data_IF_812511380595
#
_entry.id   IF_812511380595
#
_cell.length_a   1.000
_cell.length_b   1.000
_cell.length_c   1.000
_cell.angle_alpha   90.00
_cell.angle_beta   90.00
_cell.angle_gamma   90.00
#
_symmetry.space_group_name_H-M   'P 1'
#
loop_
_entity.id
_entity.type
_entity.pdbx_description
1 polymer ?
#
# COMPACT_ATOMS: atom_id res chain seq x y z
N UNK A 1 -31.01 -2.84 -34.17
CA UNK A 1 -31.71 -2.00 -33.54
C UNK A 1 -31.58 -3.42 -32.37
N UNK A 2 -30.71 -3.62 -32.20
CA UNK A 2 -30.85 -4.61 -30.50
C UNK A 2 -29.16 -5.09 -30.16
N UNK A 3 -28.46 -4.24 -31.02
CA UNK A 3 -26.63 -4.57 -30.43
C UNK A 3 -26.42 -3.39 -29.70
N UNK A 4 -26.91 -2.49 -29.64
CA UNK A 4 -26.70 -1.46 -27.92
C UNK A 4 -26.94 -1.21 -27.22
N UNK A 5 -27.84 -2.48 -26.57
CA UNK A 5 -28.28 -2.83 -25.08
C UNK A 5 -27.01 -3.65 -24.84
N UNK A 6 -25.93 -4.39 -25.20
CA UNK A 6 -24.97 -5.23 -24.53
C UNK A 6 -24.09 -4.29 -24.01
N UNK A 7 -23.67 -3.57 -24.45
CA UNK A 7 -22.82 -2.21 -24.69
C UNK A 7 -22.70 -1.79 -22.80
N UNK A 8 -23.47 -1.19 -22.67
CA UNK A 8 -23.85 -0.94 -21.32
C UNK A 8 -24.43 -1.62 -20.03
N UNK A 9 -24.38 -3.02 -19.69
CA UNK A 9 -24.22 -3.90 -19.07
C UNK A 9 -23.05 -3.89 -17.80
N UNK A 10 -21.97 -3.75 -18.76
CA UNK A 10 -20.27 -4.01 -18.32
C UNK A 10 -19.81 -2.86 -17.51
N UNK A 11 -19.93 -1.78 -17.83
CA UNK A 11 -19.93 0.03 -17.06
C UNK A 11 -19.97 0.36 -15.68
N UNK A 12 -21.19 -0.57 -15.31
CA UNK A 12 -21.50 0.33 -13.99
C UNK A 12 -21.24 -0.40 -12.77
N UNK A 13 -20.54 0.36 -12.39
CA UNK A 13 -19.91 -0.15 -10.89
C UNK A 13 -21.33 -0.66 -10.03
N UNK A 14 -20.96 -1.49 -9.34
CA UNK A 14 -22.53 -2.04 -8.24
C UNK A 14 -22.76 -0.47 -7.07
N UNK A 15 -23.77 -0.84 -6.65
CA UNK A 15 -23.95 0.01 -5.52
C UNK A 15 -23.13 -0.26 -4.48
N UNK A 16 -22.67 0.57 -3.43
CA UNK A 16 -21.67 0.05 -2.06
C UNK A 16 -23.31 -0.09 -1.60
N UNK A 17 -23.30 -1.21 -0.71
CA UNK A 17 -24.46 -1.22 0.50
C UNK A 17 -23.99 -0.43 1.77
N UNK A 18 -25.18 0.36 2.04
CA UNK A 18 -25.05 0.88 3.38
C UNK A 18 -24.24 -0.05 4.54
N UNK A 19 -24.52 -1.13 4.84
CA UNK A 19 -23.53 -1.91 5.90
C UNK A 19 -22.09 -1.79 5.68
N UNK A 20 -21.89 -1.74 4.52
CA UNK A 20 -19.98 -1.47 4.39
C UNK A 20 -19.55 -0.09 4.23
N UNK A 21 -20.32 0.74 4.83
CA UNK A 21 -19.87 2.54 5.14
C UNK A 21 -18.90 2.01 5.85
N UNK A 22 -19.03 2.04 6.83
CA UNK A 22 -18.55 1.24 8.05
C UNK A 22 -16.85 0.74 8.07
N UNK A 23 -16.82 0.18 7.26
CA UNK A 23 -15.70 -0.52 7.03
C UNK A 23 -14.77 0.07 5.97
N UNK A 24 -15.36 0.92 4.91
CA UNK A 24 -14.74 1.95 4.58
C UNK A 24 -14.07 2.94 4.82
N UNK A 25 -14.81 3.78 6.08
CA UNK A 25 -14.38 4.94 7.09
C UNK A 25 -13.80 4.80 7.91
N UNK A 26 -13.32 3.12 8.37
CA UNK A 26 -11.86 2.22 9.03
C UNK A 26 -11.00 3.19 8.08
N UNK A 27 -11.05 2.50 6.78
CA UNK A 27 -10.12 2.35 6.18
C UNK A 27 -9.18 3.98 5.34
N UNK A 28 -10.69 4.60 5.24
CA UNK A 28 -10.59 6.00 5.54
C UNK A 28 -9.31 6.86 6.53
N UNK A 29 -9.93 6.59 7.36
CA UNK A 29 -8.81 6.57 8.72
C UNK A 29 -7.44 6.14 8.46
N UNK A 30 -7.35 4.97 8.04
CA UNK A 30 -5.80 4.45 7.26
C UNK A 30 -5.10 5.05 6.21
N UNK A 31 -5.69 5.65 5.97
CA UNK A 31 -5.18 6.66 4.50
C UNK A 31 -4.69 8.23 4.96
N UNK A 32 -3.64 8.62 4.54
CA UNK A 32 -3.19 9.73 4.22
C UNK A 32 -2.47 10.80 3.29
N UNK A 33 -2.35 11.93 3.56
CA UNK A 33 -2.23 13.38 2.79
C UNK A 33 -0.52 13.59 3.08
N UNK A 34 0.20 12.91 2.04
CA UNK A 34 1.73 13.48 2.40
C UNK A 34 1.57 14.74 1.96
N UNK A 35 1.97 15.88 2.71
CA UNK A 35 2.41 17.18 2.20
C UNK A 35 3.60 17.20 2.45
N UNK A 36 4.63 16.43 2.93
CA UNK A 36 6.03 16.37 2.08
C UNK A 36 6.27 15.40 1.19
N UNK A 37 6.29 15.96 0.00
CA UNK A 37 6.20 15.13 -1.53
C UNK A 37 5.03 15.42 -2.12
N UNK A 38 4.18 15.93 -1.63
CA UNK A 38 2.83 16.24 -2.70
C UNK A 38 2.06 14.72 -3.46
N UNK A 39 1.23 13.77 -2.20
CA UNK A 39 1.06 12.41 -2.72
C UNK A 39 0.25 11.85 -1.30
N UNK A 40 -0.39 10.62 -1.70
CA UNK A 40 -0.86 9.91 -0.85
C UNK A 40 -0.21 8.91 -0.34
N UNK A 41 -0.68 8.49 0.94
CA UNK A 41 0.03 7.12 1.91
C UNK A 41 -0.82 6.69 2.57
N UNK A 42 -0.80 5.50 2.99
CA UNK A 42 -1.70 4.32 4.34
C UNK A 42 -0.99 3.55 5.21
N UNK A 43 -1.35 3.39 6.34
CA UNK A 43 -1.18 2.46 7.05
C UNK A 43 -1.18 1.14 7.27
N UNK A 44 -0.43 1.06 6.84
CA UNK A 44 -0.54 -1.13 6.51
C UNK A 44 0.03 -2.29 7.90
N UNK A 45 -0.51 -2.88 8.67
CA UNK A 45 -0.14 -3.84 9.10
C UNK A 45 0.75 -5.03 8.87
N UNK A 46 2.06 -4.80 9.04
CA UNK A 46 2.66 -6.02 8.47
C UNK A 46 3.00 -7.04 10.20
N UNK A 47 2.54 -8.09 10.05
CA UNK A 47 2.73 -9.09 11.06
C UNK A 47 4.41 -9.93 10.95
N UNK A 48 4.74 -9.82 12.14
CA UNK A 48 5.84 -10.90 12.51
C UNK A 48 5.31 -12.11 12.80
N UNK A 49 6.82 -13.13 12.96
CA UNK A 49 6.49 -13.89 14.44
C UNK A 49 6.04 -14.07 15.58
N UNK A 50 7.00 -13.03 16.43
CA UNK A 50 5.84 -13.05 17.58
C UNK A 50 4.93 -11.40 17.85
N UNK A 51 5.23 -10.25 16.98
CA UNK A 51 4.67 -8.93 17.18
C UNK A 51 3.75 -8.54 15.65
N UNK A 52 3.60 -7.18 15.74
CA UNK A 52 3.33 -6.77 14.69
C UNK A 52 3.21 -5.59 14.47
N UNK A 53 3.98 -4.66 13.38
CA UNK A 53 4.10 -3.29 13.30
C UNK A 53 3.22 -2.59 12.22
N UNK A 54 3.08 -1.55 12.59
CA UNK A 54 2.29 -0.50 11.84
C UNK A 54 3.17 0.03 10.80
N UNK A 55 3.07 0.24 9.89
CA UNK A 55 4.12 1.11 8.80
C UNK A 55 3.50 2.32 7.65
N UNK A 56 3.74 3.21 7.36
CA UNK A 56 3.58 3.96 6.24
C UNK A 56 3.95 4.15 5.34
N UNK A 57 3.11 3.83 4.03
CA UNK A 57 3.49 3.75 2.61
C UNK A 57 2.99 4.03 1.80
N UNK A 58 4.08 4.59 0.84
CA UNK A 58 3.90 5.52 -0.55
C UNK A 58 4.68 5.20 -1.02
N UNK A 59 4.63 6.08 -2.66
CA UNK A 59 5.86 6.02 -3.52
C UNK A 59 7.16 6.35 -2.86
N UNK A 60 8.01 6.24 -3.53
CA UNK A 60 9.94 6.62 -3.34
C UNK A 60 9.70 7.41 -4.59
N UNK A 61 8.84 7.84 -5.28
CA UNK A 61 8.93 9.14 -6.17
C UNK A 61 8.32 11.05 -5.19
N UNK A 62 7.52 10.01 -4.45
CA UNK A 62 7.24 10.79 -3.28
C UNK A 62 7.76 11.26 -2.17
N UNK A 63 8.43 10.29 -1.62
CA UNK A 63 9.31 10.29 -0.24
C UNK A 63 10.85 9.54 -0.78
N UNK A 64 11.44 9.76 -1.34
CA UNK A 64 12.92 9.41 -1.68
C UNK A 64 14.07 9.12 -0.51
N UNK A 65 14.98 8.77 -0.89
CA UNK A 65 16.38 8.31 0.63
C UNK A 65 16.43 9.86 0.97
N UNK A 66 16.49 10.95 -0.02
CA UNK A 66 16.88 12.24 0.89
C UNK A 66 15.51 13.02 1.67
N UNK A 67 14.25 12.45 1.53
CA UNK A 67 13.32 12.84 2.44
C UNK A 67 13.14 12.36 3.72
N UNK A 68 13.40 11.17 3.77
CA UNK A 68 13.46 10.15 4.87
C UNK A 68 15.15 9.52 5.36
N UNK A 69 16.03 10.60 5.31
CA UNK A 69 17.09 10.57 6.13
C UNK A 69 17.17 10.51 7.67
N UNK A 70 17.77 10.46 8.82
CA UNK A 70 17.65 10.45 9.86
C UNK A 70 17.87 11.81 9.90
N UNK A 71 16.99 12.39 11.36
CA UNK A 71 17.07 13.76 11.30
C UNK A 71 15.63 14.54 10.58
N UNK A 72 15.22 13.57 9.99
CA UNK A 72 14.24 14.87 8.70
C UNK A 72 12.71 14.44 9.30
N UNK A 73 11.85 15.28 8.87
CA UNK A 73 10.88 15.45 9.38
C UNK A 73 9.46 15.47 8.58
N UNK A 74 8.52 14.22 8.39
CA UNK A 74 7.57 13.89 7.17
C UNK A 74 6.47 14.52 7.60
N UNK A 75 5.95 15.51 7.22
CA UNK A 75 4.53 16.15 7.45
C UNK A 75 3.17 15.38 6.64
N UNK A 76 2.30 15.24 7.61
CA UNK A 76 1.00 14.30 6.75
C UNK A 76 -0.04 14.56 7.27
N UNK A 77 -0.85 14.96 6.50
CA UNK A 77 -2.47 15.11 7.14
C UNK A 77 -3.00 13.91 6.80
N UNK A 78 -3.46 13.62 8.57
CA UNK A 78 -4.40 12.73 8.86
C UNK A 78 -4.94 13.11 10.01
N UNK A 79 -6.59 12.47 9.75
CA UNK A 79 -7.84 12.68 10.02
C UNK A 79 -7.83 14.22 10.14
N UNK A 80 -7.81 15.23 9.02
CA UNK A 80 -7.73 16.51 9.15
C UNK A 80 -6.71 17.57 10.06
N UNK A 81 -5.65 16.93 10.88
CA UNK A 81 -5.06 17.48 11.62
C UNK A 81 -3.46 17.45 10.74
N UNK A 82 -2.49 17.85 11.01
CA UNK A 82 -1.22 17.81 10.32
C UNK A 82 -0.45 17.14 11.24
N UNK A 83 0.14 16.31 11.29
CA UNK A 83 1.12 15.37 12.07
C UNK A 83 2.61 15.63 11.81
N UNK A 84 3.55 15.16 12.20
CA UNK A 84 4.59 15.53 12.09
C UNK A 84 5.19 13.80 12.70
N UNK A 85 5.90 13.03 11.32
CA UNK A 85 7.00 11.76 11.80
C UNK A 85 8.45 12.54 11.60
N UNK A 86 8.68 11.82 13.01
CA UNK A 86 10.83 12.46 12.86
C UNK A 86 11.13 11.12 12.82
N UNK A 87 12.24 11.11 11.83
CA UNK A 87 13.13 9.90 11.44
C UNK A 87 13.86 9.16 12.12
N UNK A 88 13.99 9.67 13.55
CA UNK A 88 15.05 9.22 14.19
C UNK A 88 14.49 8.16 14.52
N UNK A 89 15.40 6.96 14.78
CA UNK A 89 15.69 6.12 15.26
C UNK A 89 14.42 4.85 14.95
N UNK A 90 14.26 5.54 13.56
CA UNK A 90 12.85 4.30 13.35
C UNK A 90 13.30 3.27 11.56
N UNK A 91 12.92 2.59 11.30
CA UNK A 91 13.02 1.55 10.66
C UNK A 91 12.33 2.19 9.20
N UNK A 92 13.18 2.31 8.12
CA UNK A 92 12.15 3.09 6.99
C UNK A 92 13.09 1.89 5.81
N UNK A 93 13.01 2.07 4.61
CA UNK A 93 13.34 1.55 3.87
C UNK A 93 12.51 2.31 2.53
N UNK A 94 13.25 2.48 1.36
CA UNK A 94 12.76 3.10 -0.14
C UNK A 94 13.33 2.20 -1.56
N UNK A 95 12.98 1.85 -2.04
CA UNK A 95 13.07 1.14 -3.61
C UNK A 95 12.42 1.93 -4.71
N UNK A 96 13.37 2.61 -5.86
CA UNK A 96 13.02 3.47 -7.12
C UNK A 96 12.73 2.45 -7.91
N UNK A 97 13.10 1.23 -8.19
CA UNK A 97 12.82 0.70 -9.06
C UNK A 97 11.07 -0.03 -8.78
N UNK A 98 10.67 -0.13 -7.76
CA UNK A 98 9.63 -1.06 -7.13
C UNK A 98 8.92 0.75 -6.92
N UNK A 99 8.97 1.61 -6.54
CA UNK A 99 8.87 2.80 -6.60
C UNK A 99 7.73 3.12 -5.06
N UNK A 100 9.02 2.36 -4.14
CA UNK A 100 7.95 2.18 -2.59
C UNK A 100 8.62 2.99 -2.04
N UNK A 101 8.02 3.71 -0.69
CA UNK A 101 9.24 3.61 0.52
C UNK A 101 8.01 3.32 1.74
N UNK A 102 8.51 2.92 2.74
CA UNK A 102 7.67 2.70 4.19
C UNK A 102 8.46 2.75 5.08
N UNK A 103 7.98 3.41 5.95
CA UNK A 103 8.74 3.98 7.10
C UNK A 103 7.51 3.71 8.52
N UNK A 104 8.90 2.65 9.52
CA UNK A 104 8.24 1.98 10.64
C UNK A 104 7.15 3.57 11.42
N UNK A 105 6.18 3.00 12.04
CA UNK A 105 5.02 3.68 12.97
C UNK A 105 5.75 3.28 14.33
N UNK A 106 6.02 4.52 14.92
CA UNK A 106 5.95 3.86 16.95
C UNK A 106 4.56 3.88 17.37
N UNK A 107 4.76 2.46 18.53
CA UNK A 107 3.91 2.54 19.44
C UNK A 107 3.48 3.87 20.12
N UNK A 108 2.28 4.81 20.23
CA UNK A 108 2.12 5.88 20.81
C UNK A 108 2.23 7.04 19.81
N UNK A 109 2.35 7.15 18.69
CA UNK A 109 1.82 8.05 17.92
C UNK A 109 0.48 7.91 17.18
N UNK A 110 -0.24 7.56 18.08
CA UNK A 110 -1.66 7.67 17.56
C UNK A 110 -2.31 7.19 16.34
N UNK A 111 -1.80 6.05 15.49
CA UNK A 111 -2.41 5.67 14.20
C UNK A 111 -2.90 4.41 14.36
N UNK A 112 -4.14 4.50 14.77
CA UNK A 112 -4.48 3.01 14.96
C UNK A 112 -5.33 2.43 13.75
N UNK A 113 -5.67 2.72 12.75
CA UNK A 113 -6.51 2.52 11.64
C UNK A 113 -5.19 2.04 10.35
N UNK A 114 -5.24 1.04 9.99
CA UNK A 114 -4.73 0.23 9.13
C UNK A 114 -5.00 -0.73 8.24
N UNK A 115 -4.68 -1.21 6.74
CA UNK A 115 -4.76 -1.93 5.68
C UNK A 115 -4.26 -3.54 6.58
N UNK A 116 -4.80 -4.57 6.11
CA UNK A 116 -4.02 -5.39 6.21
C UNK A 116 -3.85 -6.10 4.49
N UNK A 117 -2.53 -6.82 4.30
CA UNK A 117 -2.59 -7.14 3.12
C UNK A 117 -3.01 -8.65 2.21
N UNK A 118 -3.67 -8.46 1.40
CA UNK A 118 -4.09 -9.87 0.61
C UNK A 118 -2.58 -10.51 0.12
N UNK A 119 -2.39 -11.78 0.21
CA UNK A 119 -1.59 -12.21 -0.02
C UNK A 119 -1.51 -13.81 -0.75
N UNK A 120 -2.95 -13.66 -1.48
CA UNK A 120 -3.36 -14.87 -2.32
C UNK A 120 -2.18 -14.67 -3.93
N UNK A 121 -2.37 -15.50 -4.47
CA UNK A 121 -1.88 -15.90 -6.22
C UNK A 121 -2.26 -14.70 -6.99
N UNK A 122 -1.61 -13.75 -7.34
CA UNK A 122 -1.39 -12.90 -8.19
C UNK A 122 -2.29 -12.98 -9.22
N UNK A 123 -2.34 -14.22 -9.90
CA UNK A 123 -3.07 -14.73 -10.84
C UNK A 123 -4.94 -14.79 -10.85
N UNK A 124 -5.00 -14.54 -9.65
CA UNK A 124 -6.74 -14.83 -8.99
C UNK A 124 -6.82 -13.44 -8.78
N UNK A 125 -6.32 -12.85 -8.89
CA UNK A 125 -6.57 -10.81 -9.01
C UNK A 125 -7.10 -10.60 -10.27
N UNK A 126 -7.00 -10.83 -11.40
CA UNK A 126 -7.09 -10.75 -12.52
C UNK A 126 -8.79 -10.41 -12.89
N UNK A 127 -9.36 -9.01 -13.12
CA UNK A 127 -10.51 -8.78 -13.37
C UNK A 127 -11.43 -8.72 -11.76
N UNK A 128 -10.74 -8.57 -10.69
CA UNK A 128 -11.58 -8.41 -9.84
C UNK A 128 -11.41 -7.10 -9.11
N UNK A 129 -12.55 -6.46 -8.80
CA UNK A 129 -13.19 -5.14 -8.56
C UNK A 129 -11.84 -4.80 -7.25
N UNK A 130 -11.20 -3.56 -7.69
CA UNK A 130 -10.51 -2.45 -6.92
C UNK A 130 -11.11 -1.54 -6.42
N UNK A 131 -10.48 -0.76 -5.46
CA UNK A 131 -10.56 0.95 -4.70
C UNK A 131 -9.55 0.94 -4.32
N UNK A 132 -9.81 2.63 -4.27
CA UNK A 132 -8.14 3.26 -3.88
C UNK A 132 -8.97 4.41 -3.23
N UNK A 133 -8.20 4.58 -2.27
CA UNK A 133 -8.61 5.42 -1.23
C UNK A 133 -7.30 6.50 -1.54
N UNK A 134 -7.63 8.01 -1.71
CA UNK A 134 -6.31 8.50 -2.65
C UNK A 134 -6.71 10.28 -2.45
N UNK A 135 -5.83 11.05 -2.42
CA UNK A 135 -5.84 12.54 -2.40
C UNK A 135 -5.75 13.73 -3.60
N UNK A 136 -6.71 12.87 -4.82
CA UNK A 136 -6.85 13.63 -5.83
C UNK A 136 -6.45 15.12 -5.57
N UNK A 137 -5.42 15.98 -6.75
CA UNK A 137 -5.28 17.54 -6.44
C UNK A 137 -4.76 17.95 -5.43
N UNK A 138 -4.30 16.50 -4.60
CA UNK A 138 -3.97 17.19 -2.85
C UNK A 138 -5.63 17.70 -2.17
N UNK A 139 -6.61 17.47 -2.85
CA UNK A 139 -7.52 17.86 -2.01
C UNK A 139 -7.78 17.19 -0.85
N UNK A 140 -9.49 16.41 -0.86
CA UNK A 140 -9.47 15.58 0.34
C UNK A 140 -9.37 14.66 -0.24
N UNK A 141 -9.10 13.63 0.95
CA UNK A 141 -9.44 11.76 0.52
C UNK A 141 -11.16 11.87 -0.41
N UNK A 142 -10.83 11.27 -1.43
CA UNK A 142 -11.60 10.58 -2.25
C UNK A 142 -11.34 8.74 -2.45
N UNK A 143 -12.53 8.51 -2.57
CA UNK A 143 -12.93 6.86 -3.26
C UNK A 143 -12.98 6.44 -4.58
N UNK A 144 -12.26 5.70 -5.18
CA UNK A 144 -12.37 5.64 -6.53
C UNK A 144 -12.24 3.92 -6.80
N UNK A 145 -13.42 3.86 -7.68
CA UNK A 145 -13.37 2.38 -7.93
C UNK A 145 -12.81 1.78 -9.75
N UNK A 146 -12.13 0.55 -9.59
CA UNK A 146 -12.33 -0.30 -11.41
C UNK A 146 -11.70 -1.35 -11.09
N UNK A 147 -11.21 -1.69 -12.27
CA UNK A 147 -11.03 -3.14 -11.97
C UNK A 147 -9.09 -3.28 -12.33
N UNK A 148 -8.52 -4.36 -11.76
CA UNK A 148 -7.57 -4.99 -12.49
C UNK A 148 -7.68 -5.46 -13.69
N UNK A 149 -7.48 -5.02 -14.79
CA UNK A 149 -6.91 -5.09 -16.56
C UNK A 149 -5.95 -6.10 -16.86
N UNK A 150 -4.95 -5.76 -15.94
CA UNK A 150 -3.83 -6.65 -16.52
C UNK A 150 -2.61 -6.86 -15.64
N UNK A 151 -1.82 -7.61 -15.93
CA UNK A 151 -0.29 -8.18 -14.72
C UNK A 151 0.32 -7.82 -15.88
N UNK A 152 1.55 -6.56 -16.07
CA UNK A 152 2.65 -6.87 -16.60
C UNK A 152 4.10 -7.19 -15.61
N UNK A 153 4.87 -8.17 -16.59
CA UNK A 153 5.97 -8.47 -15.94
C UNK A 153 5.98 -9.48 -14.61
N UNK A 154 5.21 -10.11 -13.99
CA UNK A 154 4.08 -10.31 -12.81
C UNK A 154 4.17 -9.19 -11.84
N UNK A 155 4.44 -8.33 -11.78
CA UNK A 155 5.07 -7.33 -11.24
C UNK A 155 3.99 -6.20 -10.62
N UNK A 156 3.35 -5.83 -12.05
CA UNK A 156 2.51 -4.69 -12.25
C UNK A 156 1.21 -5.07 -12.41
N UNK A 157 0.73 -4.00 -11.73
CA UNK A 157 -0.64 -4.06 -11.86
C UNK A 157 -1.35 -3.31 -12.93
N UNK A 158 -2.32 -3.05 -13.79
CA UNK A 158 -2.78 -2.23 -14.74
C UNK A 158 -4.40 -2.55 -13.97
N UNK A 159 -4.72 -1.21 -14.08
CA UNK A 159 -5.85 -0.94 -13.35
C UNK A 159 -6.39 0.10 -14.26
N UNK A 160 -7.96 0.32 -13.77
CA UNK A 160 -8.40 1.32 -14.72
C UNK A 160 -9.19 2.42 -13.93
N UNK A 161 -8.69 2.37 -12.01
CA UNK A 161 -9.32 2.96 -11.39
C UNK A 161 -9.27 4.36 -11.71
N UNK A 162 -10.17 5.11 -11.36
CA UNK A 162 -9.90 6.80 -11.54
C UNK A 162 -8.76 7.45 -10.87
N UNK A 163 -7.96 8.06 -11.21
CA UNK A 163 -7.07 8.62 -10.49
C UNK A 163 -6.48 9.97 -10.98
N UNK A 164 -5.74 10.81 -10.01
CA UNK A 164 -5.20 12.34 -10.52
C UNK A 164 -4.15 12.59 -9.85
N UNK A 165 -3.50 13.76 -10.33
CA UNK A 165 -2.34 14.20 -9.66
C UNK A 165 -2.57 13.90 -7.77
N UNK A 166 -1.57 13.86 -7.76
CA UNK A 166 -1.96 13.42 -5.67
C UNK A 166 -2.40 12.04 -5.33
N UNK A 167 -2.73 11.41 -6.60
CA UNK A 167 -2.76 9.92 -6.17
C UNK A 167 -1.85 8.97 -5.77
N UNK A 168 -0.57 9.21 -6.41
CA UNK A 168 0.10 8.43 -6.47
C UNK A 168 0.76 8.34 -4.80
N UNK A 169 0.86 6.65 -4.62
CA UNK A 169 1.36 6.12 -2.70
C UNK A 169 -0.24 5.92 -1.92
N UNK A 170 -0.99 6.13 -3.12
CA UNK A 170 -2.25 5.52 -2.34
C UNK A 170 -2.12 4.01 -2.71
N UNK A 171 -3.13 2.88 -1.36
CA UNK A 171 -3.29 1.49 -1.68
C UNK A 171 -4.25 1.36 -2.70
N UNK A 172 -4.35 -0.06 -3.42
CA UNK A 172 -4.67 -0.79 -4.68
C UNK A 172 -5.68 -1.41 -3.71
N UNK A 173 -6.68 -1.67 -3.44
CA UNK A 173 -7.23 -2.66 -2.41
C UNK A 173 -8.39 -3.14 -3.21
N UNK A 174 -8.42 -5.07 -2.79
CA UNK A 174 -9.46 -5.31 -3.24
C UNK A 174 -11.00 -5.09 -2.76
N UNK A 175 -11.70 -5.12 -3.79
CA UNK A 175 -13.18 -4.41 -3.14
C UNK A 175 -13.98 -5.05 -2.38
N UNK A 176 -13.67 -6.58 -2.52
CA UNK A 176 -14.32 -7.72 -1.31
C UNK A 176 -14.28 -8.23 -0.18
N UNK A 177 -12.79 -7.81 -0.09
CA UNK A 177 -12.31 -7.78 1.52
C UNK A 177 -11.51 -6.53 2.45
N UNK A 178 -11.39 -5.49 1.36
CA UNK A 178 -10.86 -4.51 1.76
C UNK A 178 -9.06 -4.39 2.41
N UNK A 179 -8.41 -5.46 1.66
CA UNK A 179 -6.82 -5.90 1.78
C UNK A 179 -6.52 -5.63 0.68
N UNK A 180 -5.08 -4.59 1.09
CA UNK A 180 -4.36 -4.43 -0.08
C UNK A 180 -3.37 -5.46 -0.86
N UNK A 181 -3.20 -5.01 -2.31
CA UNK A 181 -2.63 -5.67 -2.80
C UNK A 181 -2.04 -5.24 -4.05
N UNK A 182 -0.94 -3.85 -3.51
CA UNK A 182 -0.69 -2.93 -4.38
C UNK A 182 -0.52 -1.67 -3.79
N UNK A 183 0.33 -0.70 -4.64
CA UNK A 183 0.18 0.90 -4.76
C UNK A 183 0.51 1.61 -5.70
N UNK A 184 -0.70 2.23 -5.80
CA UNK A 184 -0.62 2.84 -7.31
C UNK A 184 0.33 4.12 -7.51
N UNK A 185 0.97 3.84 -8.31
CA UNK A 185 2.22 4.13 -8.95
C UNK A 185 1.94 5.57 -10.27
N UNK A 186 0.76 5.59 -10.96
CA UNK A 186 0.53 7.07 -12.15
C UNK A 186 -0.15 6.02 -13.16
N UNK A 187 -0.09 7.17 -14.04
CA UNK A 187 -0.26 6.87 -15.41
C UNK A 187 -0.03 5.65 -16.31
N UNK A 188 -0.33 5.19 -16.92
CA UNK A 188 0.35 4.39 -17.80
C UNK A 188 -0.87 4.09 -19.12
N UNK A 189 0.12 4.50 -20.49
CA UNK A 189 -1.07 4.83 -21.48
C UNK A 189 -2.70 5.55 -21.22
N UNK A 190 -3.78 4.67 -21.35
CA UNK A 190 -4.85 4.93 -21.15
C UNK A 190 -5.60 4.41 -20.08
N UNK A 191 -4.80 4.21 -18.99
CA UNK A 191 -4.68 3.49 -18.22
C UNK A 191 -3.79 3.82 -16.81
N UNK A 192 -3.62 3.20 -15.55
CA UNK A 192 -3.05 3.46 -14.38
C UNK A 192 -2.02 2.05 -13.97
N UNK A 193 -1.62 2.15 -13.70
CA UNK A 193 -0.44 1.59 -13.13
C UNK A 193 -0.41 1.46 -11.38
N UNK A 194 0.23 0.38 -11.02
CA UNK A 194 0.37 0.07 -9.90
C UNK A 194 1.79 -1.09 -9.43
N UNK A 195 2.41 -1.52 -7.99
CA UNK A 195 2.98 -2.51 -8.14
C UNK A 195 2.31 -3.53 -6.80
N UNK A 196 2.52 -4.70 -7.20
CA UNK A 196 2.10 -5.81 -6.37
C UNK A 196 2.63 -5.30 -5.15
N UNK A 197 1.81 -5.54 -3.71
CA UNK A 197 2.85 -5.76 -2.15
C UNK A 197 3.64 -6.90 -2.22
N UNK A 198 3.43 -7.99 -2.58
CA UNK A 198 4.38 -9.63 -2.69
C UNK A 198 5.69 -8.79 -2.81
N UNK A 199 5.89 -7.64 -4.03
CA UNK A 199 7.50 -7.65 -4.34
C UNK A 199 7.92 -6.40 -3.80
N UNK A 200 7.45 -5.88 -2.71
CA UNK A 200 7.56 -4.78 -2.07
C UNK A 200 7.94 -5.32 -0.81
N UNK A 201 7.10 -6.29 -0.05
CA UNK A 201 7.68 -7.45 0.88
C UNK A 201 8.85 -7.61 1.29
N UNK A 202 8.88 -8.58 -0.71
CA UNK A 202 10.53 -9.08 -0.40
C UNK A 202 11.22 -8.67 -0.53
N UNK A 203 11.16 -7.16 -1.10
CA UNK A 203 12.42 -6.06 -0.97
C UNK A 203 12.78 -5.76 0.67
N UNK A 204 11.57 -5.18 0.89
CA UNK A 204 12.15 -4.69 2.70
C UNK A 204 12.51 -6.02 3.31
N UNK A 205 12.20 -7.49 3.18
CA UNK A 205 12.69 -8.56 3.76
C UNK A 205 14.78 -8.40 3.43
N UNK A 206 14.71 -8.49 1.82
CA UNK A 206 15.93 -8.21 1.20
C UNK A 206 16.93 -6.94 2.18
N UNK A 207 16.36 -5.89 2.63
CA UNK A 207 16.86 -4.39 3.23
C UNK A 207 16.99 -5.06 4.35
N UNK A 208 16.06 -5.44 5.04
CA UNK A 208 16.77 -5.82 6.36
C UNK A 208 17.26 -7.45 6.65
N UNK A 209 17.93 -7.96 5.90
CA UNK A 209 18.55 -8.93 6.30
C UNK A 209 19.85 -8.60 6.01
N UNK A 210 20.41 -7.31 4.75
CA UNK A 210 21.51 -7.23 4.78
C UNK A 210 22.04 -6.11 6.41
N UNK A 211 20.83 -5.71 6.68
CA UNK A 211 21.12 -5.05 8.15
C UNK A 211 21.36 -6.10 9.57
N UNK A 212 21.78 -7.26 9.45
CA UNK A 212 21.86 -8.47 10.50
C UNK A 212 20.42 -8.59 10.87
N UNK A 213 19.30 -8.18 11.26
CA UNK A 213 18.09 -8.73 11.04
C UNK A 213 17.89 -9.92 10.98
N UNK A 214 17.65 -10.38 11.82
CA UNK A 214 16.76 -12.27 11.16
C UNK A 214 14.96 -12.23 11.21
N UNK A 215 14.98 -12.69 9.71
CA UNK A 215 13.84 -12.41 9.65
C UNK A 215 13.39 -13.83 9.24
N UNK A 216 12.01 -14.67 9.93
CA UNK A 216 11.79 -15.90 9.79
C UNK A 216 10.69 -15.88 8.62
N UNK A 217 10.55 -17.16 7.81
CA UNK A 217 9.37 -17.37 6.91
C UNK A 217 8.04 -17.65 7.78
N UNK A 218 7.17 -16.93 7.38
CA UNK A 218 5.64 -17.46 7.95
C UNK A 218 4.83 -18.42 7.40
N UNK A 219 4.95 -18.42 6.42
CA UNK A 219 4.31 -18.96 4.89
C UNK A 219 4.91 -18.99 3.75
N UNK A 220 5.58 -19.68 3.10
CA UNK A 220 5.80 -20.01 1.73
C UNK A 220 4.07 -20.19 0.65
N UNK A 221 4.16 -19.47 0.12
CA UNK A 221 3.17 -19.24 -1.61
C UNK A 221 3.67 -19.31 -2.21
N UNK A 222 3.47 -20.19 -3.37
CA UNK A 222 3.59 -20.46 -4.41
C UNK A 222 3.05 -19.35 -5.70
N UNK A 223 3.64 -18.93 -6.41
CA UNK A 223 3.47 -17.70 -7.40
C UNK A 223 4.74 -17.84 -8.73
N UNK A 224 3.44 -18.34 -9.43
CA UNK A 224 3.86 -18.94 -10.78
C UNK A 224 4.76 -19.80 -10.85
N UNK A 225 4.75 -20.70 -10.39
CA UNK A 225 5.56 -21.87 -10.23
C UNK A 225 7.33 -21.46 -9.48
N UNK A 226 7.33 -20.93 -8.25
CA UNK A 226 7.97 -20.40 -7.94
C UNK A 226 7.57 -20.08 -6.70
N UNK A 227 8.29 -20.69 -5.44
CA UNK A 227 7.69 -20.53 -4.01
C UNK A 227 8.35 -19.10 -3.31
N UNK A 228 7.60 -18.64 -2.87
CA UNK A 228 7.68 -17.01 -2.28
C UNK A 228 7.52 -17.42 -0.63
N UNK A 229 8.24 -17.18 0.28
CA UNK A 229 8.07 -17.33 1.24
C UNK A 229 7.54 -15.84 1.92
N UNK A 230 6.57 -15.93 2.83
CA UNK A 230 6.50 -14.62 3.86
C UNK A 230 6.72 -14.87 5.06
N UNK A 231 7.69 -13.34 5.80
CA UNK A 231 8.51 -13.49 6.64
C UNK A 231 7.56 -13.25 7.86
N UNK A 232 8.59 -13.51 8.93
CA UNK A 232 8.05 -12.74 10.28
C UNK A 232 9.21 -12.03 10.71
N UNK A 233 9.32 -10.70 10.69
CA UNK A 233 10.53 -10.00 11.58
C UNK A 233 10.77 -10.22 12.69
N UNK A 234 12.28 -10.83 12.94
CA UNK A 234 12.47 -10.40 14.62
C UNK A 234 13.56 -9.55 14.41
N UNK A 235 12.84 -8.30 15.23
CA UNK A 235 13.92 -7.55 16.18
C UNK A 235 14.63 -7.77 17.01
N UNK A 236 15.87 -7.84 17.31
CA UNK A 236 16.96 -7.70 18.59
C UNK A 236 17.43 -6.61 18.12
N UNK A 237 17.66 -5.77 19.53
CA UNK A 237 18.24 -4.65 20.00
C UNK A 237 19.65 -4.94 19.82
N UNK A 238 20.32 -3.46 19.43
CA UNK A 238 21.71 -4.36 19.86
C UNK A 238 22.22 -4.57 21.17
N UNK A 239 21.51 -4.78 22.63
CA UNK A 239 22.23 -4.68 23.79
C UNK A 239 21.44 -6.51 24.02
N UNK A 240 21.15 -6.84 23.18
CA UNK A 240 20.17 -8.04 23.18
C UNK A 240 19.00 -8.36 23.98
N UNK A 241 18.45 -7.42 24.71
CA UNK A 241 16.91 -7.77 24.72
C UNK A 241 16.16 -7.90 23.78
N UNK A 242 15.63 -9.17 24.18
CA UNK A 242 14.00 -9.33 23.06
C UNK A 242 12.60 -8.18 23.36
N UNK A 243 11.98 -7.84 22.88
CA UNK A 243 10.83 -7.68 22.36
C UNK A 243 10.05 -8.53 22.48
#
# INVERSE_FOLDING_TARGET
>A
MWNDIILEQNTKSKPILVENIQRYLSKVNASCKLITGLGSGFFCKINFENFSKIFLFTNNHILNENLIKPNSEIQIKYKNEIKVIKMNNRFSCTNEELDYTCIEIFVGEDFKDYFEIDLSEIKKYKYELLVCFQFPEGNDISLAEGKLIDIIDNCQIIHTITTDFGSSGSPIVLSNNLKVIGIHRGSFKDSNQGIFFNFILKDIQNQLNKNNQKILPIKTINFDGKDFDIYYYKQYRENGEKW
#
